data_IF_756403380033
#
_entry.id   IF_756403380033
#
_cell.length_a   1.000
_cell.length_b   1.000
_cell.length_c   1.000
_cell.angle_alpha   90.00
_cell.angle_beta   90.00
_cell.angle_gamma   90.00
#
_symmetry.space_group_name_H-M   'P 1'
#
loop_
_entity.id
_entity.type
_entity.pdbx_description
1 polymer ?
#
# COMPACT_ATOMS: atom_id res chain seq x y z
N UNK A 1 -16.59 12.78 12.30
CA UNK A 1 -17.31 12.71 11.73
C UNK A 1 -16.17 12.25 10.20
N UNK A 2 -16.01 11.13 10.12
CA UNK A 2 -15.69 10.31 8.94
C UNK A 2 -15.78 10.78 7.85
N UNK A 3 -15.56 10.74 6.33
CA UNK A 3 -15.65 11.08 5.36
C UNK A 3 -16.50 9.77 4.29
N UNK A 4 -17.39 10.53 3.83
CA UNK A 4 -18.23 9.02 2.88
C UNK A 4 -17.06 8.15 2.14
N UNK A 5 -15.95 8.69 1.70
CA UNK A 5 -14.84 7.45 1.68
C UNK A 5 -13.97 7.03 2.67
N UNK A 6 -13.88 7.57 4.02
CA UNK A 6 -13.20 6.65 4.57
C UNK A 6 -13.84 5.91 5.45
N UNK A 7 -15.88 5.66 5.26
CA UNK A 7 -16.16 4.73 5.87
C UNK A 7 -16.28 3.40 4.76
N UNK A 8 -16.70 3.87 3.34
CA UNK A 8 -16.54 2.75 2.47
C UNK A 8 -15.14 2.34 2.62
N UNK A 9 -13.83 2.76 2.87
CA UNK A 9 -12.73 2.13 2.70
C UNK A 9 -12.84 1.00 3.80
N UNK A 10 -12.80 1.85 5.78
CA UNK A 10 -13.56 0.89 6.48
C UNK A 10 -14.14 -0.53 6.67
N UNK A 11 -14.94 -0.05 6.13
CA UNK A 11 -16.51 -0.79 5.96
C UNK A 11 -15.60 -2.12 4.92
N UNK A 12 -15.51 -2.04 3.43
CA UNK A 12 -14.63 -2.98 2.57
C UNK A 12 -13.44 -3.28 3.50
N UNK A 13 -12.72 -3.23 3.94
CA UNK A 13 -11.50 -3.55 4.73
C UNK A 13 -12.06 -4.51 5.69
N UNK A 14 -12.83 -3.89 6.57
CA UNK A 14 -13.46 -5.49 7.44
C UNK A 14 -14.44 -6.22 6.78
N UNK A 15 -14.67 -6.71 5.60
CA UNK A 15 -15.36 -7.34 4.65
C UNK A 15 -14.49 -8.32 4.16
N UNK A 16 -13.17 -7.95 4.10
CA UNK A 16 -12.03 -8.78 3.47
C UNK A 16 -11.83 -10.37 4.44
N UNK A 17 -11.87 -11.42 3.00
CA UNK A 17 -11.70 -13.03 3.46
C UNK A 17 -10.42 -12.97 4.58
N UNK A 18 -9.45 -11.91 4.26
CA UNK A 18 -8.18 -11.90 5.26
C UNK A 18 -8.51 -11.19 5.87
N UNK A 19 -7.58 -11.69 6.83
CA UNK A 19 -6.55 -10.87 8.13
C UNK A 19 -5.78 -9.83 7.37
N UNK A 20 -5.09 -8.64 7.56
CA UNK A 20 -4.33 -7.69 7.30
C UNK A 20 -3.18 -8.28 7.00
N UNK A 21 -2.46 -9.45 7.74
CA UNK A 21 -1.46 -10.33 8.10
C UNK A 21 -1.20 -11.29 6.86
N UNK A 22 -2.52 -11.97 6.56
CA UNK A 22 -2.75 -12.99 5.51
C UNK A 22 -2.70 -11.76 4.01
N UNK A 23 -3.23 -10.78 3.91
CA UNK A 23 -2.99 -10.05 2.80
C UNK A 23 -1.83 -9.55 2.40
N UNK A 24 -0.62 -8.87 3.62
CA UNK A 24 0.60 -8.47 3.61
C UNK A 24 1.40 -9.88 2.93
N UNK A 25 1.19 -10.94 3.61
CA UNK A 25 1.62 -12.14 3.02
C UNK A 25 1.64 -12.63 1.98
N UNK A 26 0.37 -12.54 1.65
CA UNK A 26 0.37 -13.00 -0.25
C UNK A 26 0.82 -11.54 -1.10
N UNK A 27 0.75 -10.72 -0.84
CA UNK A 27 1.02 -9.22 -1.63
C UNK A 27 2.96 -9.42 -1.53
N UNK A 28 3.39 -10.19 -0.45
CA UNK A 28 4.97 -10.05 0.00
C UNK A 28 5.30 -10.84 -1.18
N UNK A 29 4.62 -12.42 -0.96
CA UNK A 29 4.96 -13.35 -1.75
C UNK A 29 5.11 -12.86 -3.07
N UNK A 30 3.89 -12.19 -4.17
CA UNK A 30 3.68 -11.90 -4.98
C UNK A 30 4.64 -10.74 -5.24
N UNK A 31 5.38 -9.77 -5.06
CA UNK A 31 6.60 -8.73 -4.87
C UNK A 31 7.99 -9.44 -5.09
N UNK A 32 7.36 -10.93 -4.69
CA UNK A 32 9.18 -11.75 -4.38
C UNK A 32 9.00 -12.23 -6.17
N UNK A 33 7.87 -12.88 -6.94
CA UNK A 33 7.46 -13.43 -7.65
C UNK A 33 8.33 -12.40 -8.96
N UNK A 34 8.26 -10.75 -8.58
CA UNK A 34 8.44 -10.02 -9.25
C UNK A 34 9.84 -9.87 -9.76
N UNK A 35 10.49 -10.11 -8.89
CA UNK A 35 12.09 -9.84 -9.41
C UNK A 35 12.83 -8.47 -8.98
N UNK A 36 11.92 -7.74 -7.62
CA UNK A 36 12.32 -6.37 -7.70
C UNK A 36 13.90 -6.71 -6.50
N UNK A 37 14.68 -6.13 -7.51
CA UNK A 37 15.85 -6.30 -6.85
C UNK A 37 16.29 -5.57 -5.42
N UNK A 38 16.52 -6.72 -4.69
CA UNK A 38 17.18 -6.30 -3.34
C UNK A 38 16.27 -5.99 -2.19
N UNK A 39 14.82 -6.10 -2.37
CA UNK A 39 14.46 -6.01 -1.50
C UNK A 39 13.99 -6.97 -0.64
N UNK A 40 14.11 -6.28 1.01
CA UNK A 40 13.60 -7.28 2.03
C UNK A 40 12.18 -7.44 2.11
N UNK A 41 11.61 -7.80 1.60
CA UNK A 41 10.36 -7.74 1.53
C UNK A 41 9.68 -8.82 2.72
N UNK A 42 10.23 -10.19 2.32
CA UNK A 42 10.05 -11.53 3.33
C UNK A 42 10.10 -10.94 4.85
N UNK A 43 10.83 -10.50 5.28
CA UNK A 43 11.34 -9.91 6.63
C UNK A 43 10.14 -9.06 7.23
N UNK A 44 9.76 -8.35 6.31
CA UNK A 44 8.70 -6.79 6.46
C UNK A 44 7.26 -7.18 6.24
N UNK A 45 6.69 -8.47 6.06
CA UNK A 45 5.07 -8.47 5.76
C UNK A 45 4.51 -7.81 6.94
N UNK A 46 4.47 -7.80 8.22
CA UNK A 46 4.06 -7.25 9.51
C UNK A 46 3.63 -5.77 9.57
N UNK A 47 5.47 -5.14 9.16
CA UNK A 47 5.24 -3.83 8.65
C UNK A 47 4.11 -3.15 7.72
N UNK A 48 4.31 -3.94 6.39
CA UNK A 48 2.91 -3.97 4.95
C UNK A 48 1.59 -3.83 6.28
N UNK A 49 1.25 -5.05 6.85
CA UNK A 49 0.00 -5.48 7.58
C UNK A 49 -0.15 -3.88 8.34
N UNK A 50 0.82 -3.78 9.20
CA UNK A 50 1.22 -2.48 10.04
C UNK A 50 0.59 -0.92 9.00
N UNK A 51 1.47 -1.07 7.82
CA UNK A 51 0.94 0.26 7.46
C UNK A 51 -0.39 0.32 6.79
N UNK A 52 -1.11 -0.98 6.23
CA UNK A 52 -2.19 -0.96 6.13
C UNK A 52 -3.14 -0.63 6.41
N UNK A 53 -3.21 -1.36 8.06
CA UNK A 53 -4.12 -1.15 8.85
C UNK A 53 -4.20 0.22 9.41
N UNK A 54 -3.12 0.54 9.97
CA UNK A 54 -2.91 2.44 10.13
C UNK A 54 -3.36 3.07 9.04
N UNK A 55 -3.09 3.35 7.79
CA UNK A 55 -4.00 3.95 6.57
C UNK A 55 -5.33 3.92 6.47
N UNK A 56 -5.83 2.61 6.54
CA UNK A 56 -7.42 2.47 6.64
C UNK A 56 -8.29 2.81 7.79
N UNK A 57 -7.65 2.19 8.81
CA UNK A 57 -7.83 3.15 9.92
C UNK A 57 -8.17 4.99 10.70
N UNK A 58 -7.38 5.36 9.17
CA UNK A 58 -7.05 6.81 9.06
C UNK A 58 -7.50 7.07 7.94
N UNK A 59 -8.37 6.88 7.52
CA UNK A 59 -8.69 6.55 5.85
C UNK A 59 -9.21 8.32 5.75
N UNK A 60 -9.68 8.36 6.83
CA UNK A 60 -10.42 10.32 6.50
C UNK A 60 -9.35 11.37 6.42
N UNK A 61 -8.01 10.90 6.95
CA UNK A 61 -6.71 11.99 7.05
C UNK A 61 -6.40 11.52 5.95
N UNK A 62 -6.32 10.85 5.17
CA UNK A 62 -5.46 9.87 4.36
C UNK A 62 -3.91 11.21 4.08
N UNK A 63 -4.46 12.61 3.51
CA UNK A 63 -3.66 13.77 3.57
C UNK A 63 -2.67 14.54 4.23
N UNK A 64 -3.32 14.32 5.24
CA UNK A 64 -2.36 14.49 6.44
C UNK A 64 -1.33 13.04 7.12
N UNK A 65 -1.99 12.10 6.81
CA UNK A 65 -0.88 10.66 6.87
C UNK A 65 -0.29 10.98 5.65
N UNK A 66 -0.35 10.56 4.62
CA UNK A 66 0.75 10.93 3.24
C UNK A 66 1.73 11.90 4.06
N UNK A 67 1.48 13.23 4.18
CA UNK A 67 2.10 14.09 4.79
C UNK A 67 3.07 13.80 5.87
N UNK A 68 2.64 12.61 6.69
CA UNK A 68 3.44 12.64 7.90
C UNK A 68 3.96 11.14 7.63
N UNK A 69 3.82 10.23 6.86
CA UNK A 69 4.49 8.84 6.34
C UNK A 69 5.85 9.51 5.08
N UNK A 70 5.57 10.24 4.05
CA UNK A 70 6.48 11.01 3.16
C UNK A 70 7.97 11.64 4.32
N UNK A 71 7.18 12.28 5.18
CA UNK A 71 8.49 13.53 6.29
C UNK A 71 9.13 11.91 7.31
N UNK A 72 8.07 11.08 7.51
CA UNK A 72 9.75 9.89 7.99
C UNK A 72 10.23 9.57 6.83
N UNK A 73 11.44 9.97 7.05
CA UNK A 73 12.75 10.05 5.83
C UNK A 73 13.00 8.46 5.78
N UNK A 74 12.43 7.12 6.23
CA UNK A 74 12.83 6.02 6.32
C UNK A 74 11.81 5.11 5.67
N UNK A 75 12.05 4.52 4.11
CA UNK A 75 11.23 3.62 3.51
C UNK A 75 11.18 2.10 4.50
N UNK A 76 10.50 1.46 4.68
CA UNK A 76 10.45 0.48 5.66
C UNK A 76 10.87 -0.94 4.67
N UNK A 77 10.73 -0.81 3.49
CA UNK A 77 10.87 -1.99 2.47
C UNK A 77 12.26 -1.61 1.94
N UNK A 78 12.22 -0.61 1.68
CA UNK A 78 13.55 0.02 0.36
C UNK A 78 13.17 0.97 -0.55
N UNK A 79 13.93 1.34 -1.54
CA UNK A 79 13.19 2.13 -2.74
C UNK A 79 13.58 1.72 -3.88
N UNK A 80 12.54 1.54 -4.71
CA UNK A 80 12.71 1.23 -5.68
C UNK A 80 13.33 1.89 -6.97
N UNK A 81 13.53 1.20 -7.76
CA UNK A 81 14.64 1.70 -9.08
C UNK A 81 14.18 2.69 -9.68
N UNK A 82 12.57 2.52 -10.48
CA UNK A 82 11.77 3.44 -11.19
C UNK A 82 10.26 3.71 -10.79
N UNK A 83 10.22 4.39 -11.66
CA UNK A 83 8.88 4.69 -11.14
C UNK A 83 7.57 3.82 -12.09
N UNK A 84 8.47 2.97 -12.76
CA UNK A 84 7.59 1.85 -13.21
C UNK A 84 7.36 0.91 -12.05
N UNK A 85 8.24 0.46 -11.76
CA UNK A 85 8.30 -0.56 -10.74
C UNK A 85 7.36 0.30 -9.39
N UNK A 86 7.63 1.31 -9.09
CA UNK A 86 6.76 2.24 -8.17
C UNK A 86 5.01 1.69 -8.72
N UNK A 87 4.73 2.20 -9.82
CA UNK A 87 3.70 1.66 -10.23
C UNK A 87 3.02 0.48 -10.38
N UNK A 88 3.89 -0.77 -10.66
CA UNK A 88 4.00 -1.85 -10.68
C UNK A 88 3.29 -2.58 -9.29
N UNK A 89 4.38 -2.09 -8.10
CA UNK A 89 4.28 -2.35 -6.61
C UNK A 89 2.69 -1.84 -6.37
N UNK A 90 2.01 -0.70 -7.02
CA UNK A 90 1.18 -0.05 -6.22
C UNK A 90 -0.23 -0.81 -6.90
N UNK A 91 -0.36 -1.54 -8.63
CA UNK A 91 -0.72 -2.18 -9.15
C UNK A 91 -1.35 -3.30 -8.29
N UNK A 92 -0.12 -4.02 -8.22
CA UNK A 92 -0.08 -5.16 -7.01
C UNK A 92 -0.87 -5.87 -6.02
N UNK A 93 -0.88 -4.37 -4.89
CA UNK A 93 -1.06 -4.44 -3.97
C UNK A 93 -2.72 -4.36 -3.81
N UNK A 94 -3.28 -3.57 -4.68
CA UNK A 94 -4.57 -3.22 -5.35
C UNK A 94 -5.35 -4.18 -5.84
N UNK A 95 -4.38 -5.20 -6.88
CA UNK A 95 -4.71 -6.58 -7.37
C UNK A 95 -5.19 -7.54 -6.30
N UNK A 96 -4.22 -7.57 -5.30
CA UNK A 96 -4.18 -8.46 -3.80
C UNK A 96 -5.38 -7.84 -3.31
N UNK A 97 -5.83 -7.05 -2.89
CA UNK A 97 -6.69 -6.67 -2.23
C UNK A 97 -8.00 -6.81 -2.69
N UNK A 98 -8.12 -6.58 -4.09
CA UNK A 98 -9.28 -6.69 -5.04
C UNK A 98 -9.73 -8.31 -4.73
N UNK A 99 -8.46 -9.01 -5.27
CA UNK A 99 -8.93 -10.79 -4.99
C UNK A 99 -9.33 -11.43 -3.93
N UNK A 100 -8.64 -10.69 -2.96
CA UNK A 100 -9.23 -11.21 -0.95
C UNK A 100 -10.93 -10.68 -0.94
N UNK A 101 -11.45 -9.73 -1.91
CA UNK A 101 -13.18 -9.68 -1.43
C UNK A 101 -13.41 -9.45 -3.02
N UNK A 102 -13.52 -9.94 -4.18
CA UNK A 102 -13.98 -9.48 -5.24
C UNK A 102 -15.51 -9.20 -4.80
N UNK A 103 -16.18 -9.98 -4.50
CA UNK A 103 -17.69 -9.19 -4.77
C UNK A 103 -17.88 -7.91 -3.88
N UNK A 104 -16.86 -7.20 -2.79
CA UNK A 104 -16.71 -6.24 -2.28
C UNK A 104 -16.58 -4.72 -2.85
N UNK A 105 -15.69 -5.18 -4.07
CA UNK A 105 -15.55 -3.86 -5.47
C UNK A 105 -16.31 -3.44 -6.10
N UNK A 106 -16.57 -2.07 -6.28
CA UNK A 106 -16.78 -1.58 -7.54
C UNK A 106 -16.29 -0.54 -7.91
N UNK A 107 -16.41 -0.15 -9.09
CA UNK A 107 -15.39 0.81 -9.74
C UNK A 107 -15.13 1.63 -8.66
N UNK A 108 -16.27 2.06 -7.57
CA UNK A 108 -15.74 3.44 -7.31
C UNK A 108 -15.19 3.20 -6.06
N UNK A 109 -15.20 1.97 -5.39
CA UNK A 109 -14.29 1.32 -4.04
C UNK A 109 -13.01 1.02 -4.78
N UNK A 110 -12.80 0.82 -5.57
CA UNK A 110 -11.48 0.55 -6.76
C UNK A 110 -10.47 1.89 -6.48
N UNK A 111 -11.41 3.06 -6.78
CA UNK A 111 -10.75 4.53 -6.73
C UNK A 111 -10.35 4.93 -5.31
N UNK A 112 -10.86 4.59 -4.55
CA UNK A 112 -11.41 5.23 -3.27
C UNK A 112 -9.72 4.41 -2.55
N UNK A 113 -9.70 2.93 -3.01
CA UNK A 113 -8.29 1.95 -2.51
C UNK A 113 -7.44 2.31 -3.21
N UNK A 114 -7.33 3.21 -4.40
CA UNK A 114 -6.22 3.38 -4.96
C UNK A 114 -5.59 4.54 -4.38
N UNK A 115 -6.01 5.86 -3.57
CA UNK A 115 -5.49 6.19 -2.71
C UNK A 115 -5.05 5.97 -1.00
N UNK A 116 -5.19 4.76 -0.74
CA UNK A 116 -4.70 4.15 0.38
C UNK A 116 -3.96 3.43 -0.07
N UNK A 117 -3.45 2.57 -1.23
CA UNK A 117 -2.10 2.07 -1.73
C UNK A 117 -1.26 2.63 -2.02
N UNK A 118 -1.50 4.05 -2.69
CA UNK A 118 -0.61 5.07 -2.63
C UNK A 118 -0.02 5.64 -1.59
N UNK A 119 -0.86 5.84 -0.51
CA UNK A 119 -0.04 6.28 0.77
C UNK A 119 0.56 4.52 1.53
N UNK A 120 -0.13 3.50 1.35
CA UNK A 120 0.83 2.54 1.86
C UNK A 120 1.95 2.26 1.64
N UNK A 121 2.14 2.11 -0.35
CA UNK A 121 3.46 2.39 -0.75
C UNK A 121 4.33 3.40 -0.67
N UNK A 122 3.79 4.24 -0.79
CA UNK A 122 4.91 5.48 -0.42
C UNK A 122 5.71 5.51 1.08
N UNK A 123 4.52 5.38 2.16
CA UNK A 123 5.22 4.54 3.13
C UNK A 123 6.72 3.45 3.34
N UNK A 124 6.01 2.62 2.63
CA UNK A 124 6.95 1.18 2.41
C UNK A 124 8.11 1.55 1.04
N UNK A 125 8.02 2.14 0.26
CA UNK A 125 9.32 2.86 -1.02
C UNK A 125 9.44 3.78 -0.88
N UNK A 126 9.15 4.70 -0.22
CA UNK A 126 9.11 6.20 -0.72
C UNK A 126 8.55 7.06 -1.64
N UNK A 127 8.25 8.17 -1.90
CA UNK A 127 7.52 8.93 -3.02
C UNK A 127 9.03 8.84 -4.27
N UNK A 128 10.28 8.67 -4.07
CA UNK A 128 10.85 8.91 -5.42
C UNK A 128 11.71 7.73 -5.70
N UNK A 129 12.09 7.54 -6.60
CA UNK A 129 12.91 6.20 -6.94
C UNK A 129 14.20 6.07 -6.20
N UNK A 130 15.56 5.40 -6.26
CA UNK A 130 16.02 5.04 -6.19
C UNK A 130 17.19 6.35 -6.96
N UNK A 131 16.95 5.97 -8.55
CA UNK A 131 17.30 6.83 -9.54
C UNK A 131 17.67 8.67 -10.08
N UNK A 132 16.35 8.67 -8.98
CA UNK A 132 15.84 9.83 -8.61
C UNK A 132 16.91 10.83 -8.12
N UNK A 133 17.66 10.37 -7.42
CA UNK A 133 18.75 11.17 -6.39
C UNK A 133 20.17 11.33 -6.82
N UNK A 134 20.08 10.44 -8.55
CA UNK A 134 21.66 10.62 -8.87
C UNK A 134 21.62 11.85 -9.61
N UNK A 135 20.74 12.75 -9.65
CA UNK A 135 20.91 14.03 -10.50
C UNK A 135 20.73 15.26 -9.66
N UNK A 136 21.12 15.61 -8.75
CA UNK A 136 21.93 16.87 -7.96
C UNK A 136 22.26 17.23 -7.53
#
# INVERSE_FOLDING_TARGET
MGTVMADRIWRSFNRLHKTPEELAERFAARLMEQDLDGLDVRSKHRSIAAALSLVVHNADMLGSIQGVLSRSRVPVIGRLPDRSSLRRVRDLLLDTIEESAPDAFDDRLVDDWSRVVDAVCSAMFGDQPASARLVA
#
